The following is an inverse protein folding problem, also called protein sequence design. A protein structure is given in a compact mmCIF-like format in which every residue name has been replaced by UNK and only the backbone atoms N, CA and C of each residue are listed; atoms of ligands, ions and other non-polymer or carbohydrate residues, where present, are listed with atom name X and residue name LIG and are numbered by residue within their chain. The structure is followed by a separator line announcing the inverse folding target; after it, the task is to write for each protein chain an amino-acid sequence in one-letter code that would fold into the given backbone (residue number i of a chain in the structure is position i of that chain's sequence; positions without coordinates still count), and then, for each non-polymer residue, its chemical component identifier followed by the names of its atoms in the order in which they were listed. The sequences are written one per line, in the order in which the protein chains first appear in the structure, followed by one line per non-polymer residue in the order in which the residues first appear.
data_IF_786457221126
#
_entry.id   IF_786457221126
#
_cell.length_a   1.000
_cell.length_b   1.000
_cell.length_c   1.000
_cell.angle_alpha   90.00
_cell.angle_beta   90.00
_cell.angle_gamma   90.00
#
_symmetry.space_group_name_H-M   'P 1'
#
loop_
_entity.id
_entity.type
_entity.pdbx_description
1 polymer ?
#
# COMPACT_ATOMS: atom_id res chain seq x y z
N UNK A 1 3.96 30.51 8.19
CA UNK A 1 4.40 29.06 8.32
C UNK A 1 3.84 28.49 6.43
N UNK A 2 4.13 29.30 5.73
CA UNK A 2 3.44 29.31 4.08
C UNK A 2 4.55 28.91 2.96
N UNK A 3 5.46 28.11 3.36
CA UNK A 3 6.63 27.81 2.62
C UNK A 3 7.32 26.17 2.57
N UNK A 4 6.45 25.57 3.15
CA UNK A 4 6.73 23.71 3.53
C UNK A 4 5.45 23.12 3.23
N UNK A 5 6.35 22.29 2.20
CA UNK A 5 4.83 21.15 2.44
C UNK A 5 4.97 19.79 3.69
N UNK A 6 4.16 19.58 4.23
CA UNK A 6 3.98 18.46 5.14
C UNK A 6 3.40 16.96 5.04
N UNK A 7 4.35 15.92 4.85
CA UNK A 7 3.64 14.69 4.72
C UNK A 7 3.77 13.99 6.07
N UNK A 8 2.65 13.65 6.67
CA UNK A 8 2.92 12.70 8.45
C UNK A 8 2.61 11.80 7.72
N UNK A 9 2.97 10.90 8.13
CA UNK A 9 2.92 9.29 8.14
C UNK A 9 2.77 8.92 9.54
N UNK A 10 1.46 8.20 10.02
CA UNK A 10 1.31 8.04 11.14
C UNK A 10 1.82 6.58 11.55
N UNK A 11 2.04 5.92 12.90
CA UNK A 11 2.28 4.68 13.04
C UNK A 11 1.38 4.15 13.69
N UNK A 12 0.44 3.40 12.33
CA UNK A 12 -0.56 2.87 12.16
C UNK A 12 -0.11 1.38 12.84
N UNK A 13 0.61 1.02 12.68
CA UNK A 13 1.04 -0.43 12.76
C UNK A 13 1.53 -1.05 11.50
N UNK A 14 1.38 -2.51 10.84
CA UNK A 14 1.45 -2.72 9.53
C UNK A 14 -0.10 -1.93 9.24
N UNK A 15 -0.15 -0.91 8.23
CA UNK A 15 -0.65 -0.30 7.59
C UNK A 15 -0.36 0.96 7.19
N UNK A 16 -1.34 2.06 6.68
CA UNK A 16 -1.15 3.03 5.97
C UNK A 16 -1.92 3.78 6.35
N UNK A 17 -1.19 5.26 6.77
CA UNK A 17 -2.25 6.58 7.08
C UNK A 17 -1.24 7.55 6.78
N UNK A 18 -1.38 8.70 5.83
CA UNK A 18 -0.42 9.81 5.21
C UNK A 18 -1.65 11.13 4.85
N UNK A 19 -1.29 11.67 6.49
CA UNK A 19 -1.65 13.22 5.68
C UNK A 19 -1.31 14.10 5.45
N UNK A 20 -0.94 14.35 4.71
CA UNK A 20 -0.33 15.73 3.43
C UNK A 20 -1.00 16.80 3.33
N UNK A 21 0.01 17.99 3.94
CA UNK A 21 -0.55 19.26 3.61
C UNK A 21 0.18 20.23 2.69
N UNK A 22 -0.57 20.74 1.43
CA UNK A 22 0.17 21.64 0.80
C UNK A 22 -0.19 22.63 1.09
N UNK A 23 0.87 24.12 0.61
CA UNK A 23 0.46 25.04 0.78
C UNK A 23 -0.07 25.57 -0.67
N UNK A 24 -1.66 26.29 -0.10
CA UNK A 24 -2.02 26.81 -1.23
C UNK A 24 -2.64 28.28 -1.39
N UNK A 25 -1.71 29.37 -0.88
CA UNK A 25 -1.80 30.70 -0.52
C UNK A 25 -1.77 30.70 0.86
N UNK A 26 -2.13 32.38 0.92
CA UNK A 26 -1.95 33.38 2.36
C UNK A 26 -3.28 31.91 3.23
N UNK A 27 -3.34 31.35 4.39
CA UNK A 27 -3.94 30.92 5.05
C UNK A 27 -5.38 29.58 4.82
N UNK A 28 -4.27 29.05 3.80
CA UNK A 28 -5.42 28.29 2.56
C UNK A 28 -4.91 27.28 2.24
N UNK A 29 -4.13 26.35 3.46
CA UNK A 29 -3.63 25.29 2.96
C UNK A 29 -4.58 23.80 2.50
N UNK A 30 -4.32 23.23 1.66
CA UNK A 30 -5.04 22.24 1.19
C UNK A 30 -4.82 21.10 2.00
N UNK A 31 -5.51 20.14 2.46
CA UNK A 31 -5.24 18.82 3.31
C UNK A 31 -5.86 17.40 2.59
N UNK A 32 -4.95 16.74 2.75
CA UNK A 32 -5.21 15.61 2.18
C UNK A 32 -4.89 14.72 2.87
N UNK A 33 -5.89 13.05 2.81
CA UNK A 33 -5.39 11.82 3.66
C UNK A 33 -5.27 10.87 2.98
N UNK A 34 -4.22 9.99 2.32
CA UNK A 34 -4.18 9.16 1.41
C UNK A 34 -4.08 7.74 2.38
N UNK A 35 -4.64 7.08 2.14
CA UNK A 35 -5.19 5.62 2.85
C UNK A 35 -5.50 5.81 4.56
N UNK A 36 -5.82 5.00 5.22
CA UNK A 36 -5.88 4.69 6.74
C UNK A 36 -6.56 3.33 7.06
N UNK A 37 -5.80 2.41 7.32
CA UNK A 37 -5.54 1.05 7.59
C UNK A 37 -4.71 0.41 8.52
N UNK A 38 -4.93 -0.47 9.01
CA UNK A 38 -4.30 -1.32 9.62
C UNK A 38 -4.04 -3.18 9.55
N UNK A 39 -2.99 -3.75 10.19
CA UNK A 39 -4.09 -5.08 10.43
C UNK A 39 -3.87 -5.07 11.99
N UNK A 40 -3.74 -4.55 12.38
CA UNK A 40 -3.48 -4.53 13.91
C UNK A 40 -4.71 -3.54 14.47
N UNK A 41 -4.59 -3.52 15.73
CA UNK A 41 -5.26 -3.08 16.73
C UNK A 41 -6.19 -1.82 16.23
N UNK A 42 -7.46 -1.72 15.53
CA UNK A 42 -8.32 -0.44 14.81
C UNK A 42 -8.58 0.84 15.78
N UNK A 43 -7.99 0.76 17.25
CA UNK A 43 -7.85 2.03 17.80
C UNK A 43 -7.51 3.02 17.95
N UNK A 44 -6.13 2.41 17.08
CA UNK A 44 -5.08 3.54 16.66
C UNK A 44 -5.08 4.46 15.28
N UNK A 45 -6.33 3.89 14.84
CA UNK A 45 -7.06 5.03 13.57
C UNK A 45 -8.22 5.57 13.93
N UNK A 46 -8.51 5.47 15.02
CA UNK A 46 -9.58 6.81 15.32
C UNK A 46 -8.57 7.59 15.77
N UNK A 47 -7.66 6.90 16.84
CA UNK A 47 -6.56 8.39 17.49
C UNK A 47 -6.29 9.29 16.40
N UNK A 48 -5.26 8.63 15.53
CA UNK A 48 -4.80 9.08 14.04
C UNK A 48 -5.93 10.39 13.42
N UNK A 49 -6.95 9.79 12.96
CA UNK A 49 -7.93 10.50 12.76
C UNK A 49 -8.40 11.49 13.41
N UNK A 50 -8.49 11.51 14.90
CA UNK A 50 -9.16 12.42 16.06
C UNK A 50 -7.75 13.19 16.15
N UNK A 51 -6.45 12.74 16.12
CA UNK A 51 -5.16 13.81 16.04
C UNK A 51 -5.81 14.94 14.88
N UNK A 52 -5.57 14.21 13.38
CA UNK A 52 -5.93 14.98 12.16
C UNK A 52 -7.11 15.91 12.36
N UNK A 53 -8.16 15.44 12.84
CA UNK A 53 -9.17 16.42 13.05
C UNK A 53 -9.11 17.52 13.78
N UNK A 54 -8.70 17.29 14.97
CA UNK A 54 -7.97 18.11 16.38
C UNK A 54 -7.18 19.26 16.10
N UNK A 55 -6.14 18.88 15.47
CA UNK A 55 -5.22 19.68 15.40
C UNK A 55 -4.43 20.13 14.26
N UNK A 56 -4.71 19.57 13.24
CA UNK A 56 -4.24 19.85 11.67
C UNK A 56 -5.71 20.58 10.79
N UNK A 57 -6.47 19.69 10.38
CA UNK A 57 -7.64 20.25 9.84
C UNK A 57 -8.09 21.56 10.61
N UNK A 58 -8.35 22.70 8.90
CA UNK A 58 -9.14 24.00 9.53
C UNK A 58 -10.20 23.90 9.64
N UNK A 59 -11.11 24.94 10.45
CA UNK A 59 -12.73 24.58 10.03
C UNK A 59 -13.19 25.14 8.77
N UNK A 60 -14.47 24.54 8.36
CA UNK A 60 -14.49 24.54 7.30
C UNK A 60 -15.74 25.37 7.44
N UNK A 61 -15.36 26.92 7.40
CA UNK A 61 -15.96 27.93 6.75
C UNK A 61 -16.72 28.46 8.52
N UNK A 62 -18.13 28.82 8.21
CA UNK A 62 -18.55 28.87 9.37
C UNK A 62 -19.42 27.78 10.25
N UNK A 63 -19.17 26.59 9.27
CA UNK A 63 -19.63 25.35 10.27
C UNK A 63 -18.98 25.07 11.18
N UNK A 64 -18.97 23.99 12.21
CA UNK A 64 -18.78 23.22 13.34
C UNK A 64 -17.67 22.46 13.05
N UNK A 65 -17.49 22.13 11.71
CA UNK A 65 -16.76 20.57 11.27
C UNK A 65 -15.30 21.55 10.52
N UNK A 66 -14.32 20.54 10.83
CA UNK A 66 -13.55 20.82 10.21
C UNK A 66 -13.10 20.09 8.72
N UNK A 67 -12.59 20.88 7.84
CA UNK A 67 -12.14 20.56 6.38
C UNK A 67 -11.17 19.77 5.93
N UNK A 68 -11.38 18.51 5.43
CA UNK A 68 -10.31 17.73 4.48
C UNK A 68 -10.85 17.58 3.29
N UNK A 69 -9.81 17.99 2.57
CA UNK A 69 -10.02 18.83 0.96
C UNK A 69 -10.22 17.32 -0.13
N UNK A 70 -8.93 16.04 0.24
CA UNK A 70 -9.32 15.36 -0.75
C UNK A 70 -8.63 13.71 0.15
N UNK A 71 -9.40 12.57 0.35
CA UNK A 71 -9.37 11.58 0.74
C UNK A 71 -9.05 10.84 -0.55
N UNK A 72 -8.23 9.84 -0.24
CA UNK A 72 -7.41 9.07 -1.47
C UNK A 72 -7.49 7.87 -1.17
N UNK A 73 -8.17 6.34 -1.13
CA UNK A 73 -7.94 5.13 -0.96
C UNK A 73 -7.35 4.42 -2.20
N UNK A 74 -6.22 4.27 -2.16
CA UNK A 74 -5.18 3.57 -3.16
C UNK A 74 -5.57 1.97 -3.47
N UNK A 75 -6.13 1.13 -2.67
CA UNK A 75 -7.00 -0.07 -2.88
C UNK A 75 -7.14 -0.53 -1.78
N UNK A 76 -8.17 -1.77 -2.15
CA UNK A 76 -9.15 -1.93 -0.68
C UNK A 76 -8.84 -2.98 -0.23
N UNK A 77 -7.40 -3.16 0.45
CA UNK A 77 -7.16 -4.05 1.51
C UNK A 77 -7.19 -3.28 2.75
N UNK A 78 -7.44 -3.91 3.97
CA UNK A 78 -7.63 -3.30 5.32
C UNK A 78 -6.86 -2.83 5.73
N UNK A 79 -5.15 -2.97 5.37
CA UNK A 79 -4.53 -2.20 6.36
C UNK A 79 -4.59 -1.00 5.37
N UNK A 80 -5.03 -0.34 4.26
CA UNK A 80 -4.89 0.79 4.02
C UNK A 80 -6.54 1.36 3.87
N UNK A 81 -7.55 0.72 4.29
CA UNK A 81 -8.81 1.34 4.19
C UNK A 81 -9.95 0.89 5.59
N UNK A 82 -9.60 0.41 6.16
CA UNK A 82 -10.52 -0.09 7.70
C UNK A 82 -10.74 1.17 8.09
N UNK A 83 -9.52 1.92 8.66
CA UNK A 83 -10.29 3.11 8.87
C UNK A 83 -11.37 4.75 8.76
N UNK A 84 -11.54 3.79 7.10
CA UNK A 84 -12.45 4.77 6.64
C UNK A 84 -13.65 4.33 7.19
N UNK A 85 -14.21 4.49 8.66
CA UNK A 85 -15.07 4.30 9.17
C UNK A 85 -16.00 5.04 9.43
N UNK A 86 -17.11 5.85 8.97
CA UNK A 86 -17.90 7.30 9.31
C UNK A 86 -17.87 7.52 10.56
N UNK A 87 -17.82 6.35 11.70
CA UNK A 87 -17.83 7.07 12.64
C UNK A 87 -16.47 7.79 13.49
N UNK A 88 -15.47 7.45 13.00
CA UNK A 88 -14.20 8.49 12.90
C UNK A 88 -14.29 9.43 12.47
N UNK A 89 -15.10 9.73 11.56
CA UNK A 89 -15.14 11.20 10.19
C UNK A 89 -15.82 11.98 10.87
N UNK A 90 -16.36 11.63 11.84
CA UNK A 90 -17.51 12.66 12.80
C UNK A 90 -16.88 13.72 12.69
N UNK A 91 -17.80 15.13 12.34
CA UNK A 91 -17.59 16.33 12.43
C UNK A 91 -16.47 16.57 11.45
N UNK A 92 -16.29 15.99 10.37
CA UNK A 92 -15.28 16.20 8.98
C UNK A 92 -15.95 16.58 8.31
N UNK A 93 -15.74 17.52 7.55
CA UNK A 93 -16.39 17.75 6.15
C UNK A 93 -15.26 17.60 5.18
N UNK A 94 -15.44 16.04 4.26
CA UNK A 94 -14.89 15.64 3.33
C UNK A 94 -15.51 16.48 1.82
N UNK A 95 -14.25 17.11 0.85
CA UNK A 95 -14.38 17.79 0.18
C UNK A 95 -14.54 17.01 -1.08
N UNK A 96 -13.32 15.84 -1.43
CA UNK A 96 -13.66 14.96 -2.35
C UNK A 96 -12.96 13.45 -2.06
N UNK A 97 -13.33 12.89 -2.52
CA UNK A 97 -13.31 11.18 -2.52
C UNK A 97 -12.48 10.67 -3.89
N UNK A 98 -11.39 10.46 -4.01
CA UNK A 98 -10.60 9.20 -5.10
C UNK A 98 -10.72 7.98 -4.41
N UNK A 99 -11.16 6.60 -5.22
CA UNK A 99 -10.62 5.56 -5.00
C UNK A 99 -10.04 4.72 -6.39
N UNK A 100 -9.07 3.98 -6.63
CA UNK A 100 -8.80 3.33 -7.22
C UNK A 100 -10.10 2.90 -8.42
N UNK A 101 -9.69 3.06 -10.04
CA UNK A 101 -10.92 2.72 -10.63
C UNK A 101 -11.48 1.00 -10.56
N UNK A 102 -10.50 0.21 -9.67
CA UNK A 102 -10.51 -0.94 -9.74
C UNK A 102 -11.92 -1.48 -8.50
N UNK A 103 -12.27 0.03 -7.79
CA UNK A 103 -13.43 -0.07 -6.47
C UNK A 103 -14.87 0.02 -6.85
N UNK A 104 -14.70 0.49 -8.49
CA UNK A 104 -16.07 0.59 -9.26
C UNK A 104 -16.58 -0.45 -9.64
N UNK A 105 -17.90 -0.70 -8.71
CA UNK A 105 -18.29 -2.23 -8.84
C UNK A 105 -18.76 -2.45 -10.37
N UNK A 106 -19.12 -1.41 -11.20
CA UNK A 106 -19.70 -1.47 -12.62
C UNK A 106 -18.68 -0.87 -13.63
N UNK A 107 -17.80 -1.11 -13.25
CA UNK A 107 -16.58 -0.80 -14.27
C UNK A 107 -16.56 -1.78 -15.26
N UNK A 108 -16.59 -1.70 -17.09
CA UNK A 108 -16.68 -2.63 -17.75
C UNK A 108 -15.58 -2.84 -18.55
N UNK A 109 -14.36 -2.47 -17.91
CA UNK A 109 -12.88 -3.28 -18.51
C UNK A 109 -12.26 -4.27 -16.85
N UNK A 110 -13.17 -4.19 -16.07
CA UNK A 110 -12.80 -5.04 -14.34
C UNK A 110 -13.83 -5.79 -14.46
N UNK A 111 -14.67 -6.49 -15.39
CA UNK A 111 -15.56 -7.59 -14.97
C UNK A 111 -15.45 -8.99 -14.47
N UNK A 112 -13.70 -9.27 -15.08
CA UNK A 112 -13.11 -10.73 -14.25
C UNK A 112 -12.58 -10.38 -13.24
N UNK A 113 -11.55 -9.63 -13.22
CA UNK A 113 -11.13 -9.39 -11.46
C UNK A 113 -12.44 -9.06 -10.73
N UNK A 114 -13.39 -8.22 -10.85
CA UNK A 114 -14.79 -8.45 -10.03
C UNK A 114 -15.37 -9.37 -9.84
N UNK A 115 -15.28 -10.52 -10.56
CA UNK A 115 -15.75 -11.61 -10.52
C UNK A 115 -14.99 -12.61 -9.42
N UNK A 116 -13.06 -12.48 -10.00
CA UNK A 116 -12.48 -13.31 -9.30
C UNK A 116 -12.31 -12.54 -7.70
N UNK A 117 -12.68 -11.44 -7.08
CA UNK A 117 -12.84 -11.16 -5.76
C UNK A 117 -14.14 -10.97 -5.69
N UNK A 118 -15.32 -11.55 -6.22
CA UNK A 118 -16.55 -11.98 -5.48
C UNK A 118 -15.95 -13.09 -5.40
N UNK A 119 -15.30 -14.31 -6.01
CA UNK A 119 -15.31 -15.93 -5.93
C UNK A 119 -14.36 -16.02 -4.71
N UNK A 120 -13.46 -15.35 -4.79
CA UNK A 120 -12.50 -15.62 -3.27
C UNK A 120 -12.65 -14.96 -2.07
N UNK A 121 -13.70 -13.47 -2.11
CA UNK A 121 -14.63 -13.23 -0.96
C UNK A 121 -15.48 -14.44 -0.40
N UNK A 122 -15.82 -15.27 -1.32
CA UNK A 122 -17.41 -16.10 -0.46
C UNK A 122 -16.67 -17.23 -0.49
N UNK A 123 -15.37 -17.69 -0.89
CA UNK A 123 -14.49 -18.72 -0.14
C UNK A 123 -14.05 -17.98 1.11
N UNK A 124 -12.74 -17.22 1.40
CA UNK A 124 -12.61 -16.79 2.60
C UNK A 124 -13.68 -16.74 3.57
N UNK A 125 -14.71 -16.12 3.01
CA UNK A 125 -15.91 -16.15 4.46
C UNK A 125 -16.43 -17.76 4.53
N UNK A 126 -16.41 -18.26 3.78
CA UNK A 126 -16.86 -20.19 4.31
C UNK A 126 -15.56 -20.81 5.16
N UNK A 127 -14.31 -19.91 4.66
CA UNK A 127 -13.57 -20.74 5.53
C UNK A 127 -13.34 -20.00 6.59
N UNK A 128 -13.66 -18.64 7.13
CA UNK A 128 -13.44 -18.05 8.24
C UNK A 128 -14.80 -18.91 9.07
N UNK A 129 -15.82 -19.15 8.41
CA UNK A 129 -16.88 -19.71 9.40
C UNK A 129 -16.90 -21.57 9.48
N UNK A 130 -15.35 -22.06 9.09
CA UNK A 130 -15.32 -23.68 9.24
C UNK A 130 -15.14 -23.97 10.76
N UNK A 131 -14.20 -22.81 11.10
CA UNK A 131 -13.85 -23.24 12.66
C UNK A 131 -12.19 -23.60 12.83
N UNK A 132 -11.98 -23.95 11.77
CA UNK A 132 -10.43 -24.52 11.33
C UNK A 132 -9.20 -22.94 12.20
N UNK A 133 -8.61 -23.86 12.90
CA UNK A 133 -7.20 -23.13 13.11
C UNK A 133 -6.52 -22.83 11.62
N UNK A 134 -6.55 -21.59 11.58
CA UNK A 134 -5.25 -21.14 10.45
C UNK A 134 -4.12 -20.35 11.19
N UNK A 135 -3.31 -20.00 10.00
CA UNK A 135 -2.02 -19.64 10.38
C UNK A 135 -2.46 -17.98 10.30
N UNK A 136 -1.29 -17.44 10.60
CA UNK A 136 -1.20 -16.02 10.45
C UNK A 136 -1.28 -15.36 9.25
N UNK A 137 -0.74 -16.20 8.37
CA UNK A 137 -0.77 -15.32 6.56
C UNK A 137 -1.97 -15.45 6.16
N UNK A 138 -2.93 -17.19 6.82
CA UNK A 138 -4.15 -17.00 6.03
C UNK A 138 -5.01 -16.35 7.07
N UNK A 139 -4.75 -15.95 8.03
CA UNK A 139 -5.85 -15.33 8.65
C UNK A 139 -5.70 -13.69 8.20
N UNK A 140 -4.48 -12.90 7.66
CA UNK A 140 -4.31 -11.99 6.99
C UNK A 140 -5.17 -12.00 5.85
N UNK A 141 -5.13 -13.05 4.94
CA UNK A 141 -5.82 -12.74 3.44
C UNK A 141 -7.02 -13.13 3.80
N UNK A 142 -7.60 -14.17 4.90
CA UNK A 142 -9.34 -13.99 4.78
C UNK A 142 -9.65 -12.68 5.46
N UNK A 143 -8.90 -11.88 6.77
CA UNK A 143 -9.33 -10.43 7.09
C UNK A 143 -9.72 -9.47 5.62
N UNK A 144 -8.37 -9.64 4.69
CA UNK A 144 -9.25 -8.80 3.63
C UNK A 144 -10.65 -8.94 2.80
N UNK A 145 -11.33 -10.03 3.20
CA UNK A 145 -12.74 -9.99 2.91
C UNK A 145 -13.94 -9.63 4.11
N UNK A 146 -13.15 -9.02 5.13
CA UNK A 146 -13.99 -8.85 6.40
C UNK A 146 -15.24 -8.11 5.86
N UNK A 147 -16.02 -7.80 7.24
CA UNK A 147 -17.80 -7.16 7.09
C UNK A 147 -16.75 -5.67 7.15
N UNK A 148 -15.82 -5.82 8.13
CA UNK A 148 -15.48 -3.92 8.47
C UNK A 148 -14.80 -3.54 6.74
N UNK A 149 -13.95 -4.45 6.34
CA UNK A 149 -13.45 -3.66 5.02
C UNK A 149 -14.21 -3.53 4.53
N UNK A 150 -15.51 -4.30 4.10
CA UNK A 150 -16.96 -3.94 3.02
C UNK A 150 -17.64 -2.95 3.72
N UNK A 151 -17.41 -2.06 4.99
CA UNK A 151 -18.07 -1.27 5.38
C UNK A 151 -17.52 0.14 5.28
N UNK A 152 -15.95 0.18 5.09
CA UNK A 152 -14.96 1.34 4.57
C UNK A 152 -15.15 1.20 2.93
N UNK A 153 -15.08 -0.10 2.46
CA UNK A 153 -15.37 0.06 1.02
C UNK A 153 -16.50 0.92 0.44
N UNK A 154 -17.60 0.58 0.91
CA UNK A 154 -19.02 0.95 0.88
C UNK A 154 -19.46 2.61 1.28
N UNK A 155 -18.37 3.26 2.14
CA UNK A 155 -18.71 4.01 3.01
C UNK A 155 -17.84 4.96 1.76
N UNK A 156 -16.72 4.56 1.03
CA UNK A 156 -15.54 5.56 0.05
C UNK A 156 -16.01 5.69 -1.44
N UNK A 157 -16.95 4.30 -1.68
CA UNK A 157 -17.57 4.09 -2.98
C UNK A 157 -18.78 5.24 -2.93
N UNK A 158 -19.92 4.84 -2.13
CA UNK A 158 -20.71 6.09 -1.75
C UNK A 158 -20.88 7.14 -1.71
N UNK A 159 -19.80 7.83 -1.04
CA UNK A 159 -18.99 9.25 -1.08
C UNK A 159 -19.71 9.62 0.62
N UNK A 160 -20.31 8.43 1.35
CA UNK A 160 -20.75 8.58 2.91
C UNK A 160 -19.94 8.63 3.74
N UNK A 161 -18.74 8.84 3.67
CA UNK A 161 -17.64 8.78 4.59
C UNK A 161 -17.14 9.62 5.82
N UNK A 162 -17.57 11.22 5.28
CA UNK A 162 -18.17 12.35 5.95
C UNK A 162 -18.79 12.90 6.84
N UNK A 163 -18.64 13.99 7.37
CA UNK A 163 -20.35 14.44 7.78
C UNK A 163 -21.39 14.93 7.04
N UNK A 164 -20.91 14.91 5.53
CA UNK A 164 -21.40 15.31 4.22
C UNK A 164 -21.72 14.16 3.27
N UNK A 165 -22.31 13.93 2.09
CA UNK A 165 -22.40 13.20 1.11
C UNK A 165 -21.12 13.57 -0.05
N UNK A 166 -20.45 12.92 -0.13
CA UNK A 166 -20.04 13.54 -1.62
C UNK A 166 -19.69 12.33 -2.84
N UNK A 167 -19.73 13.92 -4.08
CA UNK A 167 -19.80 12.47 -5.14
C UNK A 167 -18.22 11.94 -5.16
N UNK A 168 -17.84 10.43 -5.14
CA UNK A 168 -16.72 9.56 -5.19
C UNK A 168 -16.20 9.75 -6.76
N UNK A 169 -15.16 9.94 -7.21
CA UNK A 169 -14.45 9.77 -8.16
C UNK A 169 -13.68 8.48 -8.07
N UNK A 170 -13.65 7.79 -9.27
CA UNK A 170 -12.84 6.28 -9.61
C UNK A 170 -11.72 7.03 -10.25
N UNK A 171 -10.56 6.85 -9.77
CA UNK A 171 -9.24 7.30 -10.38
C UNK A 171 -8.54 6.24 -11.12
N UNK A 172 -7.69 6.66 -12.19
CA UNK A 172 -7.31 6.21 -13.33
C UNK A 172 -6.40 6.80 -13.61
N UNK A 173 -4.77 5.77 -14.51
CA UNK A 173 -3.87 6.88 -14.99
C UNK A 173 -3.96 7.64 -16.07
N UNK A 174 -3.18 8.42 -16.20
CA UNK A 174 -3.61 9.41 -17.13
C UNK A 174 -4.71 10.44 -16.34
N UNK A 175 -5.10 10.51 -15.22
CA UNK A 175 -5.97 12.05 -14.62
C UNK A 175 -5.14 12.44 -14.01
N UNK A 176 -5.11 13.88 -14.05
CA UNK A 176 -4.85 14.89 -13.17
C UNK A 176 -5.91 15.56 -12.37
N UNK A 177 -5.28 16.28 -11.09
CA UNK A 177 -6.03 16.77 -10.28
C UNK A 177 -7.12 17.41 -10.81
N UNK A 178 -6.42 18.61 -11.66
CA UNK A 178 -7.45 19.81 -12.19
C UNK A 178 -8.10 19.06 -13.39
N UNK A 179 -8.08 18.02 -14.14
CA UNK A 179 -9.35 17.11 -14.50
C UNK A 179 -10.15 16.48 -13.82
N UNK A 180 -9.67 16.61 -12.83
CA UNK A 180 -10.92 15.64 -11.45
C UNK A 180 -11.25 16.96 -10.23
N UNK A 181 -11.20 17.92 -11.24
CA UNK A 181 -12.16 19.30 -10.43
C UNK A 181 -11.65 20.05 -9.38
N UNK A 182 -9.78 19.52 -9.20
CA UNK A 182 -8.85 20.18 -8.52
C UNK A 182 -7.84 21.24 -8.86
N UNK A 183 -7.89 22.29 -8.22
CA UNK A 183 -7.04 23.53 -8.50
C UNK A 183 -6.39 23.76 -7.39
N UNK A 184 -5.31 23.28 -7.03
CA UNK A 184 -4.13 23.34 -5.95
C UNK A 184 -2.98 24.28 -6.70
N UNK A 185 -2.96 26.01 -5.94
CA UNK A 185 -1.65 26.64 -6.60
C UNK A 185 -0.55 25.72 -6.20
N UNK A 186 -0.05 25.88 -7.33
CA UNK A 186 1.72 25.41 -8.05
C UNK A 186 1.71 24.03 -7.45
N UNK A 187 0.58 23.50 -8.12
CA UNK A 187 0.55 21.69 -7.51
C UNK A 187 0.20 21.45 -8.86
N UNK A 188 0.83 19.90 -9.27
CA UNK A 188 0.34 19.10 -9.96
C UNK A 188 -0.16 17.77 -9.41
N UNK A 189 -1.10 17.05 -9.59
CA UNK A 189 -1.30 15.91 -9.05
C UNK A 189 -1.69 14.75 -10.31
N UNK A 190 -0.87 14.18 -10.38
CA UNK A 190 -1.20 12.95 -11.28
C UNK A 190 -0.96 11.76 -11.40
N UNK A 191 -2.47 10.93 -12.09
CA UNK A 191 -2.10 9.52 -11.43
C UNK A 191 -1.49 8.73 -12.38
N UNK A 192 -0.52 7.89 -11.53
CA UNK A 192 -0.01 7.14 -12.89
C UNK A 192 -0.63 5.80 -12.88
N UNK A 193 -1.05 4.94 -11.87
CA UNK A 193 -1.67 3.78 -12.03
C UNK A 193 -2.95 3.86 -11.49
N UNK A 194 -3.88 2.58 -11.50
CA UNK A 194 -3.60 1.46 -12.31
C UNK A 194 -4.35 2.10 -13.75
N UNK A 195 -4.00 1.61 -14.89
CA UNK A 195 -4.93 1.53 -15.85
C UNK A 195 -6.35 1.46 -16.19
N UNK A 196 -6.97 1.87 -17.01
CA UNK A 196 -8.22 2.38 -17.11
C UNK A 196 -8.64 0.35 -17.04
N UNK A 197 -8.39 0.10 -18.28
CA UNK A 197 -8.50 -1.66 -19.04
C UNK A 197 -7.66 -2.56 -17.49
N UNK A 198 -8.74 -2.88 -16.25
CA UNK A 198 -7.76 -3.59 -15.39
C UNK A 198 -7.75 -4.87 -15.60
N UNK A 199 -8.61 -5.59 -16.19
CA UNK A 199 -8.85 -6.96 -16.71
C UNK A 199 -7.78 -7.18 -17.88
N UNK A 200 -7.16 -6.25 -19.02
CA UNK A 200 -5.78 -6.16 -19.96
C UNK A 200 -4.79 -6.09 -19.29
N UNK A 201 -4.56 -5.36 -18.22
CA UNK A 201 -2.99 -5.05 -17.55
C UNK A 201 -2.88 -6.08 -17.02
N UNK A 202 -3.72 -6.36 -15.98
CA UNK A 202 -3.20 -7.04 -14.43
C UNK A 202 -3.87 -8.26 -14.06
N UNK A 203 -4.84 -8.61 -15.08
CA UNK A 203 -5.14 -10.00 -15.07
C UNK A 203 -4.64 -11.01 -15.96
N UNK A 204 -4.43 -10.61 -17.03
CA UNK A 204 -4.24 -11.88 -17.89
C UNK A 204 -4.95 -12.58 -18.60
N UNK A 205 -4.59 -13.00 -20.10
CA UNK A 205 -5.27 -13.98 -20.72
C UNK A 205 -5.23 -15.23 -19.97
N UNK A 206 -4.33 -15.79 -19.53
CA UNK A 206 -4.50 -17.48 -18.89
C UNK A 206 -5.42 -17.77 -17.72
N UNK A 207 -5.56 -16.21 -17.47
CA UNK A 207 -6.69 -16.11 -15.82
C UNK A 207 -8.07 -16.86 -16.14
N UNK A 208 -8.34 -16.33 -17.90
CA UNK A 208 -9.62 -16.24 -18.55
C UNK A 208 -10.08 -17.73 -18.78
N UNK A 209 -9.08 -18.44 -19.03
CA UNK A 209 -9.53 -20.19 -18.68
C UNK A 209 -9.67 -20.45 -17.63
N UNK A 210 -9.33 -20.54 -16.84
CA UNK A 210 -9.40 -20.84 -15.17
C UNK A 210 -10.60 -19.98 -15.28
N UNK A 211 -11.27 -18.91 -14.94
CA UNK A 211 -11.87 -18.79 -14.80
C UNK A 211 -13.45 -19.15 -15.41
N UNK A 212 -13.17 -19.47 -16.36
CA UNK A 212 -14.44 -20.24 -17.06
C UNK A 212 -14.83 -21.24 -16.80
N UNK A 213 -13.59 -21.96 -16.64
CA UNK A 213 -13.38 -23.64 -15.95
C UNK A 213 -14.67 -23.54 -14.61
N UNK A 214 -14.06 -22.54 -13.92
CA UNK A 214 -14.84 -22.40 -12.58
C UNK A 214 -16.14 -22.08 -12.00
N UNK A 215 -16.39 -20.65 -13.34
CA UNK A 215 -18.01 -20.33 -13.71
C UNK A 215 -18.96 -21.33 -13.76
N UNK A 216 -18.26 -22.85 -14.99
CA UNK A 216 -19.58 -23.81 -15.31
C UNK A 216 -19.07 -24.63 -14.02
N UNK A 217 -18.23 -25.19 -13.13
CA UNK A 217 -18.06 -25.95 -12.07
C UNK A 217 -19.26 -25.29 -11.22
N UNK A 218 -18.48 -24.09 -10.80
CA UNK A 218 -19.39 -23.26 -9.62
C UNK A 218 -21.36 -23.20 -10.11
N UNK A 219 -21.26 -22.79 -11.42
CA UNK A 219 -22.87 -22.96 -11.48
C UNK A 219 -24.02 -24.01 -11.54
N UNK A 220 -22.90 -25.39 -11.61
CA UNK A 220 -23.27 -27.21 -11.22
C UNK A 220 -23.29 -27.24 -9.26
N UNK A 221 -22.68 -26.31 -8.93
CA UNK A 221 -22.80 -26.85 -7.82
C UNK A 221 -23.57 -25.93 -6.88
N UNK A 222 -23.64 -24.93 -7.34
CA UNK A 222 -25.40 -23.69 -7.19
C UNK A 222 -26.92 -24.40 -6.93
N UNK A 223 -26.25 -25.73 -7.81
CA UNK A 223 -27.77 -26.30 -7.94
C UNK A 223 -27.62 -27.43 -7.14
N UNK A 224 -26.48 -27.77 -6.73
CA UNK A 224 -26.21 -29.08 -5.65
C UNK A 224 -26.47 -28.38 -3.77
N UNK A 225 -26.30 -27.12 -3.95
CA UNK A 225 -26.04 -26.75 -2.93
C UNK A 225 -26.82 -25.83 -2.15
N UNK A 226 -28.27 -26.05 -3.06
CA UNK A 226 -29.58 -25.04 -2.32
C UNK A 226 -29.31 -25.42 -0.55
N UNK A 227 -29.05 -24.14 0.04
CA UNK A 227 -29.36 -24.14 1.21
C UNK A 227 -28.66 -24.97 1.89
N UNK A 228 -27.52 -24.89 3.15
CA UNK A 228 -27.36 -25.13 4.16
C UNK A 228 -26.36 -26.57 4.27
N UNK A 229 -25.04 -26.26 4.92
CA UNK A 229 -23.87 -27.16 5.23
C UNK A 229 -23.51 -28.34 4.70
N UNK A 230 -22.11 -28.65 5.24
CA UNK A 230 -22.04 -29.79 5.31
C UNK A 230 -22.23 -31.27 5.15
N UNK A 231 -23.27 -30.94 4.97
CA UNK A 231 -24.06 -32.22 4.36
C UNK A 231 -23.51 -33.04 3.11
N UNK A 232 -22.82 -34.33 3.31
CA UNK A 232 -22.02 -34.89 1.99
C UNK A 232 -23.47 -35.59 1.54
N UNK A 233 -23.54 -35.29 0.27
CA UNK A 233 -24.43 -35.71 -1.06
C UNK A 233 -23.86 -37.43 -0.76
N UNK A 234 -26.10 -37.83 -0.90
CA UNK A 234 -25.79 -39.58 -0.18
C UNK A 234 -25.03 -40.27 -1.51
N UNK A 235 -24.46 -39.79 -3.28
CA UNK A 235 -24.06 -40.77 -4.25
C UNK A 235 -22.33 -40.08 -4.00
N UNK A 236 -22.24 -39.70 -3.06
CA UNK A 236 -20.70 -39.72 -2.56
C UNK A 236 -20.03 -39.80 -1.46
N UNK A 237 -18.62 -40.78 -1.09
CA UNK A 237 -18.16 -41.81 -0.38
C UNK A 237 -17.75 -40.54 0.21
N UNK A 238 -17.74 -40.61 1.84
CA UNK A 238 -16.73 -39.70 2.89
C UNK A 238 -15.67 -39.66 2.16
N UNK A 239 -14.81 -40.30 1.58
CA UNK A 239 -13.32 -40.09 1.00
C UNK A 239 -13.33 -39.03 0.28
N UNK A 240 -14.32 -39.15 -0.91
CA UNK A 240 -14.40 -38.47 -2.43
C UNK A 240 -15.03 -37.33 -1.98
N UNK A 241 -15.59 -36.67 -1.08
CA UNK A 241 -16.62 -35.66 -0.17
C UNK A 241 -15.32 -34.70 0.31
N UNK A 242 -14.56 -35.24 1.28
CA UNK A 242 -13.41 -34.76 1.51
C UNK A 242 -12.60 -34.50 0.72
N UNK A 243 -11.97 -35.29 -0.46
CA UNK A 243 -11.22 -35.01 -1.26
C UNK A 243 -11.73 -33.70 -1.98
N UNK A 244 -12.85 -33.41 -1.86
CA UNK A 244 -13.57 -32.15 -2.68
C UNK A 244 -13.46 -30.98 -2.02
N UNK A 245 -13.91 -31.33 -0.92
CA UNK A 245 -13.51 -29.82 0.01
C UNK A 245 -12.40 -29.63 -0.18
N UNK A 246 -11.50 -30.51 0.07
CA UNK A 246 -9.70 -29.77 -0.24
C UNK A 246 -9.64 -29.75 -1.47
N UNK A 247 -9.91 -30.00 -2.46
CA UNK A 247 -9.64 -29.09 -3.44
C UNK A 247 -10.04 -27.88 -4.00
N UNK A 248 -11.70 -27.51 -3.31
CA UNK A 248 -12.26 -26.23 -3.16
C UNK A 248 -11.64 -25.42 -2.04
N UNK A 249 -10.83 -25.49 -1.15
CA UNK A 249 -10.08 -24.53 -0.73
C UNK A 249 -9.03 -24.68 -0.87
N UNK A 250 -8.43 -25.47 -1.68
CA UNK A 250 -7.15 -24.72 -2.04
C UNK A 250 -7.41 -23.87 -3.22
N UNK A 251 -8.70 -24.44 -4.83
CA UNK A 251 -8.72 -23.32 -5.49
C UNK A 251 -9.58 -21.82 -5.10
N UNK A 252 -10.07 -22.15 -3.35
CA UNK A 252 -10.52 -21.11 -3.12
C UNK A 252 -8.85 -19.84 -2.59
N UNK A 253 -7.94 -20.55 -1.97
CA UNK A 253 -6.54 -19.99 -1.58
C UNK A 253 -6.52 -19.18 -2.66
N UNK A 254 -5.98 -19.87 -3.80
CA UNK A 254 -5.55 -19.76 -4.92
C UNK A 254 -5.71 -18.71 -5.66
N UNK A 255 -7.31 -18.25 -5.53
CA UNK A 255 -8.20 -17.19 -6.02
C UNK A 255 -7.69 -15.81 -4.85
N UNK A 256 -7.69 -16.19 -3.74
CA UNK A 256 -7.79 -15.30 -2.75
C UNK A 256 -6.02 -15.20 -3.29
N UNK A 257 -5.10 -15.39 -3.11
CA UNK A 257 -3.86 -14.82 -3.35
C UNK A 257 -3.63 -14.24 -4.88
N UNK A 258 -4.74 -15.25 -5.72
CA UNK A 258 -4.48 -13.83 -7.25
C UNK A 258 -5.32 -12.46 -6.93
N UNK A 259 -6.05 -12.46 -6.21
CA UNK A 259 -6.97 -11.35 -6.38
C UNK A 259 -6.12 -10.45 -5.44
N UNK A 260 -5.63 -10.84 -4.15
CA UNK A 260 -5.07 -10.13 -3.35
C UNK A 260 -3.99 -9.26 -4.20
N UNK A 261 -3.08 -10.02 -4.71
CA UNK A 261 -1.65 -9.47 -6.06
C UNK A 261 -2.61 -8.58 -6.87
N UNK A 262 -3.79 -8.97 -7.71
CA UNK A 262 -4.32 -7.70 -8.21
C UNK A 262 -4.62 -6.42 -7.70
N UNK A 263 -5.02 -6.75 -6.33
CA UNK A 263 -5.37 -5.32 -5.56
C UNK A 263 -4.28 -4.55 -5.95
N UNK A 264 -3.32 -5.42 -5.04
CA UNK A 264 -1.96 -4.45 -5.05
C UNK A 264 -1.55 -3.73 -6.09
N UNK A 265 -2.06 -4.14 -7.54
CA UNK A 265 -1.42 -3.98 -8.39
C UNK A 265 -2.31 -3.12 -9.21
N UNK A 266 -3.42 -2.77 -8.55
CA UNK A 266 -4.83 -1.44 -8.95
C UNK A 266 -4.86 -0.65 -7.57
N UNK A 267 -3.44 -0.81 -7.47
CA UNK A 267 -3.44 1.14 -6.85
C UNK A 267 -3.30 1.97 -6.85
N UNK A 268 -3.73 2.85 -6.56
CA UNK A 268 -4.02 4.41 -7.39
C UNK A 268 -2.49 4.79 -6.82
N UNK A 269 -1.74 5.04 -7.61
CA UNK A 269 -0.32 5.93 -7.80
C UNK A 269 -0.43 7.18 -7.72
N UNK A 270 -0.06 8.06 -7.16
CA UNK A 270 -0.51 9.31 -7.19
C UNK A 270 1.49 10.14 -7.29
N UNK A 271 1.37 11.18 -8.39
CA UNK A 271 2.90 11.70 -8.39
C UNK A 271 2.09 13.46 -8.15
N UNK A 272 2.57 13.81 -6.54
CA UNK A 272 2.41 15.48 -6.39
C UNK A 272 3.57 15.99 -6.55
N UNK A 273 3.14 17.38 -7.69
CA UNK A 273 4.81 18.02 -8.20
C UNK A 273 3.94 19.43 -7.26
N UNK A 274 5.09 19.25 -6.39
CA UNK A 274 4.54 21.18 -5.94
C UNK A 274 5.66 22.15 -5.75
N UNK A 275 5.57 23.11 -6.19
CA UNK A 275 7.07 24.20 -6.38
C UNK A 275 8.27 23.58 -6.95
N UNK A 276 8.55 22.12 -7.42
CA UNK A 276 9.38 21.76 -8.63
C UNK A 276 9.99 20.25 -7.41
N UNK A 277 9.17 20.57 -6.26
CA UNK A 277 9.86 19.27 -5.50
C UNK A 277 8.51 18.11 -6.04
N UNK A 278 9.01 16.84 -6.21
CA UNK A 278 8.23 15.68 -6.33
C UNK A 278 8.22 14.58 -5.71
N UNK A 279 6.97 14.27 -5.09
CA UNK A 279 6.24 13.18 -4.13
C UNK A 279 6.09 11.81 -4.98
N UNK A 280 5.94 10.94 -4.70
CA UNK A 280 5.64 9.89 -5.39
C UNK A 280 4.97 8.74 -3.71
N UNK A 281 3.43 8.45 -3.89
CA UNK A 281 2.91 7.68 -3.32
C UNK A 281 1.99 6.74 -4.01
N UNK A 282 2.74 5.17 -3.89
CA UNK A 282 2.75 3.99 -4.48
C UNK A 282 1.49 3.30 -4.08
N UNK A 283 1.09 3.42 -2.85
CA UNK A 283 0.08 2.26 -2.33
C UNK A 283 0.83 1.37 -2.15
N UNK A 284 0.47 -0.12 -2.81
CA UNK A 284 1.24 -1.86 -2.84
C UNK A 284 1.51 -1.76 -4.46
N UNK A 285 1.71 -1.23 -5.00
CA UNK A 285 2.13 -1.50 -6.46
C UNK A 285 3.68 -2.23 -6.35
N UNK A 286 3.41 -3.23 -7.15
CA UNK A 286 4.08 -4.36 -6.81
C UNK A 286 5.28 -4.51 -8.33
N UNK A 287 6.42 -4.63 -8.75
CA UNK A 287 7.00 -4.89 -9.72
C UNK A 287 7.17 -6.82 -9.88
N UNK A 288 7.87 -7.10 -11.57
CA UNK A 288 8.33 -8.26 -11.94
C UNK A 288 9.21 -8.51 -12.88
N UNK A 289 9.56 -8.94 -13.52
CA UNK A 289 10.48 -9.19 -14.55
C UNK A 289 10.29 -8.50 -15.83
N UNK A 290 9.39 -7.69 -15.69
CA UNK A 290 9.00 -6.69 -16.79
C UNK A 290 7.54 -6.72 -17.34
N UNK A 291 7.01 -5.56 -17.97
CA UNK A 291 6.02 -5.65 -19.08
C UNK A 291 6.33 -6.35 -19.79
N UNK A 292 4.96 -7.53 -20.25
CA UNK A 292 4.61 -8.31 -21.09
C UNK A 292 2.65 -7.99 -21.85
N UNK A 293 2.86 -8.04 -23.18
CA UNK A 293 1.52 -7.39 -23.73
C UNK A 293 0.58 -8.76 -23.56
N UNK A 294 -0.63 -8.43 -22.77
CA UNK A 294 -1.61 -9.38 -23.02
C UNK A 294 -1.11 -10.87 -21.56
N UNK A 295 -0.23 -10.17 -20.32
CA UNK A 295 0.16 -10.56 -19.42
C UNK A 295 -0.81 -10.10 -18.28
N UNK A 296 -0.39 -10.79 -17.71
CA UNK A 296 -0.60 -10.06 -15.94
C UNK A 296 1.04 -9.73 -15.30
N UNK A 297 0.60 -8.26 -15.47
CA UNK A 297 1.54 -7.04 -15.38
C UNK A 297 1.45 -6.74 -13.78
N UNK A 298 2.60 -6.29 -13.50
CA UNK A 298 2.61 -5.13 -12.28
C UNK A 298 2.95 -3.87 -12.50
N UNK A 299 2.28 -3.26 -10.82
CA UNK A 299 1.61 -1.86 -11.49
C UNK A 299 2.91 -1.24 -11.68
N UNK A 300 4.50 -0.97 -11.49
CA UNK A 300 5.22 -0.43 -11.86
C UNK A 300 6.18 -0.89 -13.08
N UNK A 301 6.19 -2.22 -13.45
CA UNK A 301 6.19 -2.40 -15.13
C UNK A 301 5.40 -1.66 -15.77
N UNK A 302 4.15 -1.46 -15.76
CA UNK A 302 3.10 -0.94 -16.43
C UNK A 302 3.39 0.58 -16.54
N UNK A 303 3.68 1.16 -15.24
CA UNK A 303 3.96 2.45 -15.37
C UNK A 303 5.10 2.85 -15.94
N UNK A 304 6.24 2.07 -15.93
CA UNK A 304 7.29 1.85 -16.56
C UNK A 304 7.30 2.21 -18.02
N UNK A 305 6.41 1.40 -18.49
CA UNK A 305 6.06 0.96 -19.55
C UNK A 305 5.50 2.00 -20.79
N UNK A 306 4.12 2.68 -20.09
CA UNK A 306 3.45 3.56 -20.42
C UNK A 306 3.21 4.49 -20.13
N UNK A 307 4.43 5.72 -18.88
CA UNK A 307 4.03 6.86 -18.75
C UNK A 307 5.49 6.96 -17.91
N UNK A 308 6.84 6.40 -18.24
CA UNK A 308 8.59 6.69 -17.98
C UNK A 308 8.62 7.71 -18.06
N UNK A 309 8.19 8.70 -18.96
CA UNK A 309 8.27 10.06 -18.95
C UNK A 309 7.85 10.95 -17.37
N UNK A 310 7.23 10.25 -16.71
CA UNK A 310 7.16 10.74 -14.74
C UNK A 310 7.64 9.76 -14.41
N UNK A 311 8.37 9.25 -14.74
CA UNK A 311 9.57 8.26 -13.59
C UNK A 311 10.83 8.90 -14.01
N UNK A 312 11.21 9.46 -15.31
CA UNK A 312 12.84 9.96 -15.38
C UNK A 312 13.57 10.60 -14.91
N UNK A 313 12.94 11.34 -13.90
CA UNK A 313 12.80 12.82 -12.80
C UNK A 313 12.96 12.05 -11.41
N UNK A 314 14.40 12.47 -10.68
CA UNK A 314 14.52 12.40 -9.19
C UNK A 314 12.91 12.28 -9.10
N UNK A 315 12.96 11.86 -7.86
CA UNK A 315 11.87 12.40 -6.22
C UNK A 315 12.81 13.31 -5.27
N UNK A 316 11.83 13.98 -4.97
CA UNK A 316 12.36 14.43 -3.15
C UNK A 316 11.69 13.70 -2.03
N UNK A 317 10.59 12.70 -2.70
CA UNK A 317 10.37 11.51 -1.80
C UNK A 317 9.38 10.95 -2.16
N UNK A 318 9.27 9.22 -1.44
CA UNK A 318 8.99 8.23 -1.94
C UNK A 318 8.49 7.21 -0.74
N UNK A 319 6.99 7.11 -0.52
CA UNK A 319 6.44 6.43 0.17
C UNK A 319 6.44 5.13 -0.87
N UNK A 320 7.67 4.12 0.39
CA UNK A 320 7.79 2.75 -0.46
C UNK A 320 6.50 1.89 -0.51
N UNK A 321 6.25 1.29 -1.10
CA UNK A 321 5.84 0.68 -1.26
C UNK A 321 4.79 -0.93 -0.43
N UNK A 322 3.59 -1.26 -0.54
CA UNK A 322 3.69 -2.80 0.29
C UNK A 322 4.27 -2.93 1.37
N UNK A 323 4.29 -1.83 2.81
CA UNK A 323 5.18 -1.96 3.72
C UNK A 323 7.30 -2.36 3.93
N UNK A 324 7.52 -1.88 2.40
CA UNK A 324 8.46 -2.50 2.47
C UNK A 324 8.75 -4.12 1.55
N UNK A 325 7.98 -4.73 1.46
CA UNK A 325 8.07 -5.93 0.68
C UNK A 325 9.05 -6.22 -0.52
N UNK A 326 9.47 -7.19 -0.71
CA UNK A 326 10.30 -7.18 -1.72
C UNK A 326 10.21 -6.95 -2.94
N UNK A 327 8.75 -7.25 -3.38
CA UNK A 327 8.49 -6.78 -4.72
C UNK A 327 7.69 -5.31 -4.79
N UNK A 328 7.82 -4.35 -3.74
CA UNK A 328 6.91 -3.06 -3.30
C UNK A 328 8.06 -2.06 -4.30
N UNK A 329 9.56 -2.19 -4.16
CA UNK A 329 9.94 -0.96 -4.96
C UNK A 329 10.85 -1.42 -5.83
N UNK A 330 11.02 -1.19 -7.42
CA UNK A 330 11.21 -1.67 -8.40
C UNK A 330 13.48 -1.82 -8.10
N UNK A 331 13.45 -3.00 -7.55
CA UNK A 331 14.82 -3.01 -7.61
C UNK A 331 15.53 -4.69 -6.89
N UNK A 332 16.06 -5.31 -7.80
CA UNK A 332 16.72 -6.63 -7.44
C UNK A 332 18.14 -6.73 -7.76
N UNK A 333 18.71 -6.76 -6.40
CA UNK A 333 20.17 -7.08 -5.85
C UNK A 333 20.99 -8.07 -6.88
N UNK A 334 20.30 -8.56 -7.74
CA UNK A 334 21.00 -9.79 -8.82
C UNK A 334 21.10 -9.31 -10.41
N UNK A 335 20.22 -8.21 -10.39
CA UNK A 335 20.60 -7.64 -11.75
C UNK A 335 21.08 -6.27 -11.61
N UNK A 336 21.89 -5.88 -12.80
CA UNK A 336 23.11 -4.89 -13.14
C UNK A 336 21.76 -3.28 -13.16
N UNK A 337 22.72 -2.50 -12.54
CA UNK A 337 22.51 -1.36 -12.12
C UNK A 337 21.34 -0.24 -13.13
N UNK A 338 21.93 -0.61 -14.56
CA UNK A 338 21.07 -0.05 -15.58
C UNK A 338 20.32 -0.99 -16.58
N UNK A 339 19.83 -2.33 -15.80
CA UNK A 339 19.13 -3.14 -16.40
C UNK A 339 17.92 -3.54 -15.62
N UNK A 340 16.75 -3.90 -16.25
CA UNK A 340 15.97 -4.27 -15.85
C UNK A 340 14.68 -3.62 -15.13
N UNK A 341 14.70 -4.26 -13.71
CA UNK A 341 13.99 -2.97 -12.81
C UNK A 341 14.27 -2.14 -12.04
N UNK A 342 15.92 -2.19 -12.11
CA UNK A 342 16.98 -1.55 -11.47
C UNK A 342 17.12 0.03 -12.29
N UNK A 343 17.01 0.25 -13.31
CA UNK A 343 16.61 1.15 -14.00
C UNK A 343 15.57 2.03 -13.48
N UNK A 344 14.50 1.95 -13.10
CA UNK A 344 13.35 2.63 -12.61
C UNK A 344 13.86 3.14 -11.25
N UNK A 345 14.26 2.62 -10.15
CA UNK A 345 14.81 3.24 -8.85
C UNK A 345 16.11 4.00 -9.29
N UNK A 346 17.17 3.59 -9.82
CA UNK A 346 17.72 4.85 -10.54
C UNK A 346 17.33 5.92 -11.16
N UNK A 347 16.16 5.77 -11.64
CA UNK A 347 15.61 7.05 -12.34
C UNK A 347 15.22 8.06 -11.09
N UNK A 348 13.94 7.07 -10.19
CA UNK A 348 13.63 7.87 -9.37
C UNK A 348 14.25 8.03 -8.20
N UNK A 349 15.14 7.47 -7.33
CA UNK A 349 16.47 7.48 -6.43
C UNK A 349 17.58 6.98 -7.06
N UNK A 350 18.25 8.12 -8.23
CA UNK A 350 19.51 7.86 -8.19
C UNK A 350 20.46 7.84 -6.86
N UNK A 351 21.74 7.23 -7.02
CA UNK A 351 22.72 6.82 -6.38
C UNK A 351 23.79 8.03 -6.19
N UNK A 352 24.14 8.72 -5.54
CA UNK A 352 24.71 9.87 -5.09
C UNK A 352 25.91 9.60 -5.56
N UNK A 353 26.39 10.68 -6.91
CA UNK A 353 27.59 10.75 -7.90
C UNK A 353 28.61 11.82 -6.63
N UNK A 354 30.23 11.13 -6.10
CA UNK A 354 31.27 11.56 -5.97
C UNK A 354 30.84 11.93 -4.50
N UNK A 355 31.00 12.91 -4.04
CA UNK A 355 31.18 13.79 -2.82
C UNK A 355 29.85 14.49 -2.00
N UNK A 356 28.62 13.83 -3.00
CA UNK A 356 27.60 14.36 -2.86
C UNK A 356 26.48 13.87 -2.10
N UNK A 357 25.87 14.37 -0.85
CA UNK A 357 24.85 13.50 -0.49
C UNK A 357 23.26 13.36 -1.33
N UNK A 358 22.59 12.40 -0.78
CA UNK A 358 21.15 12.18 -1.33
C UNK A 358 20.49 13.07 -0.49
N UNK A 359 19.83 13.76 -1.08
CA UNK A 359 18.55 14.66 -0.97
C UNK A 359 17.10 14.50 -0.86
N UNK A 360 16.86 13.49 -1.73
CA UNK A 360 15.70 12.58 -1.32
C UNK A 360 15.42 11.80 0.07
N UNK A 361 13.93 11.70 0.42
CA UNK A 361 13.65 11.23 1.60
C UNK A 361 12.75 9.76 1.16
N UNK A 362 12.45 8.91 2.15
CA UNK A 362 11.43 7.80 1.50
C UNK A 362 11.20 7.60 3.16
N UNK A 363 9.40 6.58 3.30
CA UNK A 363 9.04 6.53 4.17
C UNK A 363 8.12 4.99 3.83
N UNK A 364 8.70 4.07 5.22
CA UNK A 364 8.36 2.58 5.10
C UNK A 364 7.01 2.63 5.88
N UNK A 365 5.96 2.49 5.30
CA UNK A 365 4.82 2.12 6.96
C UNK A 365 4.85 1.04 7.35
N UNK A 366 5.49 0.23 8.02
CA UNK A 366 5.26 -0.75 8.95
C UNK A 366 5.63 -1.41 9.99
N UNK A 367 5.35 -2.67 10.32
CA UNK A 367 5.55 -2.93 11.72
C UNK A 367 6.35 -4.47 11.83
N UNK A 368 7.56 -4.56 12.49
CA UNK A 368 8.22 -5.68 12.29
C UNK A 368 7.73 -7.19 13.00
N UNK A 369 7.19 -7.01 13.57
CA UNK A 369 6.08 -8.09 14.43
C UNK A 369 5.16 -8.95 13.12
N UNK A 370 4.72 -8.56 12.59
CA UNK A 370 3.75 -8.80 11.79
C UNK A 370 3.84 -9.66 10.54
N UNK A 371 5.19 -9.67 9.86
CA UNK A 371 5.61 -10.60 8.62
C UNK A 371 7.58 -10.66 9.43
N UNK A 372 7.58 -11.75 8.53
CA UNK A 372 9.43 -12.24 8.97
C UNK A 372 10.06 -11.89 7.60
N UNK A 373 9.63 -10.53 6.56
CA UNK A 373 10.34 -10.98 5.80
C UNK A 373 9.68 -9.60 5.46
N UNK A 374 9.04 -8.72 5.57
CA UNK A 374 8.57 -7.17 5.74
C UNK A 374 8.99 -6.78 7.11
N UNK A 375 9.34 -5.56 6.66
CA UNK A 375 10.16 -4.67 5.19
C UNK A 375 11.74 -5.58 5.01
N UNK A 376 11.74 -5.36 3.66
CA UNK A 376 12.98 -6.48 2.89
C UNK A 376 14.12 -5.55 3.76
N UNK A 377 14.66 -6.60 4.33
CA UNK A 377 15.91 -5.60 5.17
C UNK A 377 17.10 -5.37 3.89
N UNK A 378 17.14 -6.04 2.74
CA UNK A 378 18.32 -5.71 1.28
C UNK A 378 17.49 -4.20 0.72
N UNK A 379 16.34 -4.67 0.23
CA UNK A 379 15.95 -3.07 0.24
C UNK A 379 16.09 -2.04 1.12
N UNK A 380 15.96 -2.35 2.11
CA UNK A 380 16.08 -0.89 2.86
C UNK A 380 17.67 -0.78 3.27
N UNK A 381 18.04 -1.78 3.05
CA UNK A 381 20.03 -1.05 3.15
C UNK A 381 20.01 0.10 1.68
N UNK A 382 19.31 -0.85 0.33
CA UNK A 382 19.63 -0.08 -0.52
C UNK A 382 18.90 1.23 -1.11
N UNK A 383 17.87 1.44 -0.10
CA UNK A 383 17.29 2.65 0.14
C UNK A 383 18.18 3.62 0.88
N UNK A 384 18.98 2.89 1.71
CA UNK A 384 19.46 3.77 2.75
C UNK A 384 20.72 4.25 2.05
N UNK A 385 21.06 4.11 0.87
CA UNK A 385 21.81 4.87 0.51
C UNK A 385 21.28 6.08 -0.34
N UNK A 386 20.24 5.84 -0.70
CA UNK A 386 19.83 7.14 -1.84
C UNK A 386 19.44 8.17 -1.64
N UNK A 387 18.53 8.08 0.22
CA UNK A 387 17.75 9.16 0.84
C UNK A 387 18.30 9.79 2.09
N UNK A 388 18.27 10.84 2.35
CA UNK A 388 18.87 11.88 3.37
C UNK A 388 18.53 10.87 4.84
N UNK A 389 17.48 10.49 5.03
CA UNK A 389 17.02 9.88 6.58
C UNK A 389 17.44 8.44 6.63
N UNK A 390 18.51 8.56 7.05
CA UNK A 390 19.13 7.45 7.47
C UNK A 390 19.83 7.14 8.54
N UNK A 391 20.02 8.62 8.99
CA UNK A 391 21.17 8.77 10.06
C UNK A 391 20.74 7.74 11.28
N UNK A 392 19.77 7.68 11.55
CA UNK A 392 19.60 7.14 12.99
C UNK A 392 19.54 5.83 12.93
N UNK A 393 19.33 5.25 11.83
CA UNK A 393 19.22 3.58 11.42
C UNK A 393 20.57 3.06 11.68
N UNK A 394 21.31 4.23 10.75
CA UNK A 394 22.88 3.77 10.53
C UNK A 394 23.64 3.70 12.44
N UNK A 395 23.47 4.77 13.01
CA UNK A 395 23.46 4.79 14.09
C UNK A 395 22.96 3.30 15.26
N UNK A 396 21.94 3.15 15.07
CA UNK A 396 21.39 1.97 15.44
C UNK A 396 21.56 0.97 15.51
N UNK A 397 22.14 0.33 14.16
CA UNK A 397 22.93 -0.59 13.46
C UNK A 397 24.00 -0.90 14.10
N UNK A 398 25.13 0.02 14.50
CA UNK A 398 26.32 0.48 15.41
C UNK A 398 26.26 -0.04 16.87
N UNK A 399 25.08 0.22 16.87
CA UNK A 399 25.03 0.16 18.46
C UNK A 399 24.77 -1.21 18.60
N UNK A 400 24.03 -1.76 18.05
CA UNK A 400 23.05 -3.32 18.16
C UNK A 400 24.20 -4.52 17.90
N UNK A 401 24.43 -4.31 16.97
CA UNK A 401 25.53 -5.29 16.54
C UNK A 401 26.84 -5.38 16.14
N UNK A 402 27.88 -5.51 17.22
CA UNK A 402 28.82 -5.47 17.46
C UNK A 402 30.14 -6.14 16.33
N UNK A 403 29.50 -6.87 15.38
CA UNK A 403 29.93 -7.49 14.38
C UNK A 403 30.10 -6.24 13.62
N UNK A 404 28.92 -5.75 13.22
CA UNK A 404 29.44 -3.90 12.51
C UNK A 404 29.87 -3.32 12.69
N UNK A 405 31.32 -3.29 12.52
CA UNK A 405 32.48 -2.38 12.92
C UNK A 405 31.97 -0.73 12.03
N UNK A 406 32.43 0.30 12.72
CA UNK A 406 31.88 1.65 11.98
C UNK A 406 32.49 1.50 10.36
N UNK A 407 33.45 0.75 10.15
CA UNK A 407 34.10 0.53 9.12
C UNK A 407 33.09 0.16 7.99
N UNK A 408 31.90 -0.72 8.17
CA UNK A 408 31.26 -1.97 7.52
C UNK A 408 30.27 -1.04 7.58
N UNK A 409 30.13 -0.31 6.63
CA UNK A 409 28.82 0.62 6.29
C UNK A 409 27.83 -0.09 5.48
N UNK A 410 26.83 -0.91 6.16
CA UNK A 410 26.61 -2.01 5.30
C UNK A 410 25.41 -1.34 4.25
N UNK A 411 25.42 0.34 4.32
CA UNK A 411 24.50 0.98 3.25
C UNK A 411 25.70 1.11 2.31
N UNK A 412 27.02 0.87 1.94
CA UNK A 412 28.08 0.72 1.27
C UNK A 412 27.75 -0.01 -0.06
N UNK A 413 27.56 0.55 -0.97
CA UNK A 413 26.87 -0.07 -2.42
C UNK A 413 27.62 -1.61 -2.89
N UNK A 414 29.44 -1.09 -2.18
CA UNK A 414 30.48 -1.99 -2.97
C UNK A 414 30.09 -3.46 -1.66
N UNK A 415 29.47 -2.89 -0.48
CA UNK A 415 29.77 -4.15 0.81
C UNK A 415 28.02 -5.03 0.30
N UNK A 416 27.19 -4.22 -0.50
CA UNK A 416 25.77 -4.71 -0.91
C UNK A 416 25.99 -5.43 -1.97
N UNK A 417 26.82 -5.60 -2.89
CA UNK A 417 27.18 -6.44 -4.23
C UNK A 417 28.11 -7.76 -3.42
N UNK A 418 28.65 -7.69 -2.12
CA UNK A 418 29.27 -8.27 -1.60
C UNK A 418 28.48 -9.32 -0.35
N UNK A 419 27.43 -9.32 -0.32
CA UNK A 419 26.49 -9.92 0.33
C UNK A 419 26.54 -11.58 0.36
N UNK A 420 27.07 -12.14 -0.45
CA UNK A 420 27.38 -13.95 -0.72
C UNK A 420 28.46 -14.13 0.29
N UNK A 421 29.09 -13.21 1.18
CA UNK A 421 30.69 -13.30 2.31
C UNK A 421 30.05 -12.66 3.19
N UNK A 422 28.70 -11.78 3.72
CA UNK A 422 28.39 -11.59 4.64
C UNK A 422 26.99 -12.11 4.96
N UNK A 423 26.74 -12.53 6.93
CA UNK A 423 25.85 -12.70 6.85
C UNK A 423 24.78 -11.77 6.33
N UNK A 424 23.19 -12.58 5.70
CA UNK A 424 22.35 -11.24 5.15
C UNK A 424 21.91 -10.51 5.97
N UNK A 425 21.41 -9.31 5.69
CA UNK A 425 20.55 -8.69 6.95
C UNK A 425 19.48 -9.33 7.74
N UNK A 426 19.07 -9.99 6.85
CA UNK A 426 18.15 -10.99 7.49
C UNK A 426 18.35 -11.91 8.13
N UNK A 427 19.78 -12.68 8.18
CA UNK A 427 20.26 -13.60 9.40
C UNK A 427 20.82 -12.68 10.45
N UNK A 428 21.46 -11.61 10.18
CA UNK A 428 21.54 -10.40 11.10
C UNK A 428 20.14 -10.23 11.70
N UNK A 429 19.17 -9.90 11.03
CA UNK A 429 18.07 -9.51 11.71
C UNK A 429 17.25 -10.71 12.43
N UNK A 430 17.38 -12.10 12.53
CA UNK A 430 17.06 -13.25 12.90
C UNK A 430 17.96 -13.68 14.16
N UNK A 431 19.50 -12.79 14.62
CA UNK A 431 20.37 -12.33 15.80
C UNK A 431 20.30 -11.39 16.11
N UNK A 432 19.25 -10.52 16.28
CA UNK A 432 18.79 -9.48 16.83
C UNK A 432 18.58 -7.46 16.05
N UNK A 433 18.80 -8.08 14.87
CA UNK A 433 19.40 -6.82 14.00
C UNK A 433 17.76 -6.22 13.83
N UNK A 434 17.32 -7.07 13.08
CA UNK A 434 15.52 -7.06 13.16
C UNK A 434 14.96 -7.98 13.83
N UNK A 435 15.31 -7.61 15.46
CA UNK A 435 14.69 -8.86 16.46
C UNK A 435 13.28 -8.03 16.35
N UNK A 436 12.26 -8.67 15.93
CA UNK A 436 10.24 -8.60 15.94
C UNK A 436 10.53 -8.03 17.55
N UNK A 437 10.76 -8.41 18.50
CA UNK A 437 11.05 -7.31 20.14
C UNK A 437 11.64 -6.61 20.21
N UNK A 438 12.25 -5.80 19.17
CA UNK A 438 12.67 -4.38 19.45
C UNK A 438 12.07 -3.78 18.12
N UNK A 439 11.66 -2.66 18.57
CA UNK A 439 11.17 -1.84 17.37
C UNK A 439 12.73 -1.18 16.82
N UNK A 440 12.67 -1.25 15.79
CA UNK A 440 13.73 -0.83 14.87
C UNK A 440 13.53 0.90 14.18
N UNK A 441 14.13 1.72 15.25
CA UNK A 441 13.87 2.84 15.37
C UNK A 441 14.66 3.26 13.95
N UNK A 442 14.44 4.01 13.20
CA UNK A 442 14.80 4.73 11.65
C UNK A 442 13.84 5.49 11.27
N UNK A 443 15.00 6.67 10.45
CA UNK A 443 13.81 7.81 9.86
C UNK A 443 12.95 7.07 8.65
N UNK A 444 13.77 6.07 8.38
CA UNK A 444 12.19 5.44 7.08
C UNK A 444 11.23 4.76 7.42
N UNK A 445 11.89 4.20 9.11
CA UNK A 445 10.01 3.89 8.92
C UNK A 445 9.10 4.16 10.33
N UNK A 446 7.90 4.02 9.99
CA UNK A 446 7.06 4.65 10.61
C UNK A 446 6.82 4.25 12.10
N UNK A 447 6.49 2.82 12.12
CA UNK A 447 7.01 2.21 13.44
C UNK A 447 8.12 2.53 14.40
N UNK A 448 9.11 3.59 13.92
CA UNK A 448 9.85 4.10 14.65
C UNK A 448 9.18 5.07 15.71
N UNK A 449 9.66 5.60 16.70
CA UNK A 449 9.27 6.90 17.43
C UNK A 449 9.62 7.70 16.41
N UNK A 450 8.63 7.98 16.53
CA UNK A 450 8.69 9.59 15.17
C UNK A 450 8.86 11.03 15.53
N UNK A 451 8.93 11.83 14.71
CA UNK A 451 9.04 13.16 15.24
C UNK A 451 8.10 13.66 15.98
N UNK A 452 7.01 13.56 16.58
CA UNK A 452 5.69 13.36 17.96
C UNK A 452 5.45 12.71 18.18
N UNK A 453 4.97 12.56 18.87
CA UNK A 453 3.66 12.00 19.99
C UNK A 453 2.65 12.54 20.36
N UNK A 454 1.23 12.30 20.30
CA UNK A 454 0.02 13.28 20.64
C UNK A 454 -0.43 11.95 21.91
N UNK A 455 -0.87 12.72 22.83
CA UNK A 455 -1.51 12.17 24.57
C UNK A 455 -0.43 10.79 24.34
N UNK A 456 0.93 10.54 24.02
CA UNK A 456 1.42 9.47 24.60
C UNK A 456 0.77 8.34 23.49
N UNK A 457 0.01 8.63 23.05
CA UNK A 457 -0.80 7.34 22.04
C UNK A 457 -0.60 7.19 20.90
N UNK A 458 -0.23 8.39 19.93
CA UNK A 458 -0.11 8.18 18.73
C UNK A 458 1.53 8.57 18.18
N UNK A 459 2.04 8.10 17.57
CA UNK A 459 3.41 8.46 16.97
C UNK A 459 3.17 8.76 15.60
N UNK A 460 4.02 9.68 14.87
CA UNK A 460 4.02 10.04 13.53
C UNK A 460 5.79 10.37 13.26
N UNK A 461 5.60 10.23 12.11
CA UNK A 461 7.16 10.64 11.39
C UNK A 461 6.51 11.75 10.70
N UNK A 462 7.24 13.02 10.56
CA UNK A 462 6.59 14.16 9.54
C UNK A 462 8.07 14.43 8.66
N UNK A 463 7.96 14.69 7.50
CA UNK A 463 8.77 14.97 6.37
C UNK A 463 8.71 16.25 5.93
N UNK A 464 9.14 17.22 5.85
CA UNK A 464 8.84 18.83 5.45
C UNK A 464 9.94 18.78 4.14
N UNK A 465 9.29 19.43 2.90
CA UNK A 465 9.96 20.28 1.80
C UNK A 465 10.00 21.48 1.82
N UNK A 466 10.78 22.16 1.85
CA UNK A 466 10.83 23.41 1.52
C UNK A 466 10.76 23.98 -0.31
N UNK A 467 10.23 24.84 -0.14
CA UNK A 467 10.10 25.40 -1.40
C UNK A 467 11.86 25.47 -2.39
#
# INVERSE_FOLDING_TARGET
MGNQLLVRSYNVGCGDCFYIRIPNGVNKDFHMLIDCGTKDDPDVLEQAIAHIRDHELPKDGTSKNKRLDLVVATHRHEDHIKGFDPKYFKGISIKNIWVTVAMNSKHPQAKKSLALHSMAAQEMRSLARSGMSLSPELRGLVGLYSIDNKKATDALTTGTLGATKVKTKFVHAGQTASQLGLKIKNTKITVLAPELDIDGYYLGKEVDDTLRGMQQGSASFKNVAGNKSTIQPANISSAEFRTLQSRMISNGLAFAVDDSSIQNNVSAVLLIEWEGRRLLFVGDAEWNNGYAEGKKNCSWNVMWEKRQKHLTAPLDFLKVGHHGSHNATPWDRDAADDEGVNQILNAILPLPTGNKKPTAQCIVSTKRKQYDTIPDAELLAELGHRVKNTRNYQQHLKTQDSRFKPADDIFNFSVMKDYSKQPTPREVGDKGWFDKNQPFRTDLESSGRGSGEWNGTVEFVDITLIK
#
